data_IF_309293231251
#
_entry.id   IF_309293231251
#
_cell.length_a   1.000
_cell.length_b   1.000
_cell.length_c   1.000
_cell.angle_alpha   90.00
_cell.angle_beta   90.00
_cell.angle_gamma   90.00
#
_symmetry.space_group_name_H-M   'P 1'
#
loop_
_entity.id
_entity.type
_entity.pdbx_description
1 polymer ?
#
# COMPACT_ATOMS: atom_id res chain seq x y z
N UNK A 1 22.30 -32.40 13.07
CA UNK A 1 22.37 -31.74 12.32
C UNK A 1 21.11 -30.80 11.68
N UNK A 2 20.80 -31.42 10.58
CA UNK A 2 19.85 -30.53 9.65
C UNK A 2 18.44 -30.65 10.47
N UNK A 3 17.99 -31.45 11.28
CA UNK A 3 17.26 -30.96 12.30
C UNK A 3 16.87 -29.65 13.09
N UNK A 4 18.22 -29.20 13.74
CA UNK A 4 18.41 -27.98 14.38
C UNK A 4 18.44 -26.87 13.44
N UNK A 5 18.62 -27.32 12.13
CA UNK A 5 19.19 -26.49 11.02
C UNK A 5 17.34 -25.99 10.70
N UNK A 6 16.57 -26.63 10.70
CA UNK A 6 15.34 -26.71 10.35
C UNK A 6 14.52 -25.57 11.38
N UNK A 7 14.42 -26.23 12.98
CA UNK A 7 14.11 -25.15 14.00
C UNK A 7 14.91 -23.89 13.90
N UNK A 8 16.39 -24.09 13.92
CA UNK A 8 16.58 -22.32 14.13
C UNK A 8 15.86 -21.57 12.55
N UNK A 9 15.90 -22.15 11.06
CA UNK A 9 15.41 -21.56 9.99
C UNK A 9 13.34 -20.95 10.61
N UNK A 10 12.48 -21.78 11.12
CA UNK A 10 11.14 -21.94 11.86
C UNK A 10 11.73 -20.90 13.11
N UNK A 11 12.49 -20.39 13.78
CA UNK A 11 12.49 -19.66 14.65
C UNK A 11 13.24 -18.36 14.05
N UNK A 12 13.74 -18.13 13.40
CA UNK A 12 14.02 -17.03 11.98
C UNK A 12 12.59 -16.87 10.94
N UNK A 13 12.25 -17.63 10.69
CA UNK A 13 10.67 -17.12 9.82
C UNK A 13 9.25 -16.59 11.29
N UNK A 14 9.31 -17.40 12.30
CA UNK A 14 8.84 -16.58 13.54
C UNK A 14 8.81 -15.47 13.89
N UNK A 15 10.23 -14.82 13.84
CA UNK A 15 10.95 -13.50 14.13
C UNK A 15 10.69 -12.39 13.02
N UNK A 16 10.35 -12.92 11.79
CA UNK A 16 10.22 -12.84 10.48
C UNK A 16 8.63 -11.93 10.39
N UNK A 17 7.26 -12.80 10.81
CA UNK A 17 6.27 -12.32 10.82
C UNK A 17 5.73 -11.63 11.76
N UNK A 18 6.94 -11.73 12.74
CA UNK A 18 6.51 -10.28 13.99
C UNK A 18 7.38 -9.12 13.15
N UNK A 19 7.97 -9.15 12.79
CA UNK A 19 9.11 -8.03 11.68
C UNK A 19 8.01 -7.44 11.20
N UNK A 20 6.64 -8.69 10.04
CA UNK A 20 5.97 -7.85 9.29
C UNK A 20 4.81 -6.96 9.88
N UNK A 21 4.26 -7.39 11.23
CA UNK A 21 3.06 -6.76 11.98
C UNK A 21 3.89 -5.43 12.14
N UNK A 22 4.74 -5.61 12.83
CA UNK A 22 5.45 -3.82 12.98
C UNK A 22 5.17 -3.32 11.96
N UNK A 23 6.10 -3.67 10.86
CA UNK A 23 6.31 -2.78 9.28
C UNK A 23 4.74 -2.76 8.90
N UNK A 24 3.91 -3.25 9.04
CA UNK A 24 2.86 -3.32 8.56
C UNK A 24 1.87 -1.89 9.60
N UNK A 25 2.16 -1.64 10.73
CA UNK A 25 1.36 -1.30 11.62
C UNK A 25 2.38 0.40 11.83
N UNK A 26 3.98 -0.05 11.36
CA UNK A 26 4.68 1.23 10.99
C UNK A 26 4.27 2.43 9.69
N UNK A 27 3.99 1.63 8.53
CA UNK A 27 3.67 1.76 7.40
C UNK A 27 2.40 2.41 7.35
N UNK A 28 1.22 2.29 8.10
CA UNK A 28 0.51 2.95 9.00
C UNK A 28 0.25 4.25 9.43
N UNK A 29 1.03 4.20 10.21
CA UNK A 29 1.23 5.95 11.34
C UNK A 29 2.27 6.86 10.28
N UNK A 30 3.42 6.11 9.71
CA UNK A 30 4.32 7.11 9.76
C UNK A 30 5.11 6.97 8.46
N UNK A 31 4.58 6.61 7.11
CA UNK A 31 5.48 7.35 6.34
C UNK A 31 4.68 6.39 4.53
N UNK A 32 4.01 7.11 3.73
CA UNK A 32 4.08 7.17 2.69
C UNK A 32 5.17 7.17 2.17
N UNK A 33 6.22 8.67 2.60
CA UNK A 33 6.79 9.83 2.20
C UNK A 33 8.69 8.89 2.13
N UNK A 34 8.36 7.57 2.98
CA UNK A 34 10.36 7.20 3.19
C UNK A 34 10.19 6.28 1.83
N UNK A 35 9.21 5.72 1.38
CA UNK A 35 9.31 4.59 0.21
C UNK A 35 8.53 5.31 -1.37
N UNK A 36 9.04 6.49 -2.08
CA UNK A 36 9.28 7.52 -2.80
C UNK A 36 10.53 7.39 -3.15
N UNK A 37 10.69 7.29 -4.82
CA UNK A 37 12.09 7.62 -5.52
C UNK A 37 12.62 8.54 -4.59
N UNK A 38 13.60 9.40 -5.09
CA UNK A 38 14.19 10.20 -4.90
C UNK A 38 14.21 11.24 -6.09
N UNK A 39 13.96 11.13 -7.16
CA UNK A 39 13.10 11.40 -8.11
C UNK A 39 11.88 12.04 -7.74
N UNK A 40 11.38 11.13 -7.12
CA UNK A 40 9.70 11.76 -7.34
C UNK A 40 9.81 12.42 -5.89
N UNK A 41 10.55 12.59 -4.91
CA UNK A 41 10.75 12.76 -3.51
C UNK A 41 10.55 14.74 -3.77
N UNK A 42 11.69 14.75 -5.07
CA UNK A 42 12.30 15.98 -5.44
C UNK A 42 11.30 16.78 -6.27
N UNK A 43 10.63 15.92 -6.96
CA UNK A 43 9.52 16.19 -7.64
C UNK A 43 7.92 16.61 -7.01
N UNK A 44 8.10 15.99 -5.91
CA UNK A 44 6.57 15.95 -4.72
C UNK A 44 7.69 17.48 -4.17
N UNK A 45 8.18 17.84 -3.44
CA UNK A 45 8.45 19.14 -3.29
C UNK A 45 8.77 20.48 -3.90
N UNK A 46 8.77 20.16 -4.90
CA UNK A 46 8.97 21.40 -5.67
C UNK A 46 7.37 21.74 -6.25
N UNK A 47 6.95 20.36 -6.86
CA UNK A 47 5.24 21.06 -7.12
C UNK A 47 4.20 21.24 -5.79
N UNK A 48 5.13 21.03 -4.60
CA UNK A 48 4.24 21.33 -3.48
C UNK A 48 4.37 22.83 -2.97
N UNK A 49 5.49 23.36 -2.44
CA UNK A 49 6.05 24.67 -2.74
C UNK A 49 5.87 25.44 -3.83
N UNK A 50 5.58 24.81 -5.50
CA UNK A 50 4.72 25.63 -6.23
C UNK A 50 3.34 25.92 -6.15
N UNK A 51 2.74 24.90 -5.93
CA UNK A 51 1.26 24.46 -5.25
C UNK A 51 0.70 25.62 -4.37
N UNK A 52 1.46 25.66 -3.34
CA UNK A 52 1.38 26.79 -2.24
C UNK A 52 1.49 28.36 -2.58
N UNK A 53 2.41 28.32 -3.50
CA UNK A 53 2.59 29.62 -4.27
C UNK A 53 1.32 30.21 -5.09
N UNK A 54 1.06 29.51 -5.62
CA UNK A 54 0.05 29.75 -6.98
C UNK A 54 -1.13 29.77 -6.02
N UNK A 55 -1.71 29.17 -4.49
CA UNK A 55 -2.78 29.28 -3.85
C UNK A 55 -2.60 30.91 -3.39
N UNK A 56 -1.43 31.03 -3.03
CA UNK A 56 -1.38 32.29 -2.01
C UNK A 56 -0.91 33.41 -3.21
N UNK A 57 -0.80 33.29 -3.78
CA UNK A 57 -0.23 34.61 -4.87
C UNK A 57 -0.77 35.09 -6.44
N UNK A 58 -1.51 33.88 -6.64
CA UNK A 58 -2.17 33.83 -7.54
C UNK A 58 -1.13 33.43 -9.17
N UNK A 59 -0.03 33.02 -8.51
CA UNK A 59 0.57 32.86 -9.82
C UNK A 59 0.10 31.11 -10.74
N UNK A 60 -0.40 31.07 -11.16
CA UNK A 60 -0.57 29.92 -11.44
C UNK A 60 0.21 29.62 -12.72
N UNK A 61 0.73 30.36 -13.68
CA UNK A 61 1.59 29.91 -14.68
C UNK A 61 2.60 28.90 -14.36
N UNK A 62 3.35 29.15 -13.21
CA UNK A 62 4.70 28.04 -12.79
C UNK A 62 4.07 27.31 -12.09
N UNK A 63 2.71 26.91 -11.69
CA UNK A 63 2.47 25.53 -11.37
C UNK A 63 1.69 24.76 -12.64
N UNK A 64 1.03 25.29 -13.69
CA UNK A 64 0.76 24.76 -14.42
C UNK A 64 1.52 24.19 -15.49
N UNK A 65 2.86 24.99 -15.72
CA UNK A 65 4.04 24.43 -16.63
C UNK A 65 5.08 23.26 -15.78
N UNK A 66 4.90 22.88 -14.18
CA UNK A 66 5.17 21.73 -13.82
C UNK A 66 4.29 21.02 -13.52
N UNK A 67 3.24 20.73 -13.31
CA UNK A 67 2.03 19.71 -13.63
C UNK A 67 2.17 19.42 -14.98
N UNK A 68 1.79 20.19 -16.23
CA UNK A 68 2.23 19.63 -16.98
C UNK A 68 3.55 19.11 -17.90
N UNK A 69 4.29 19.30 -17.23
CA UNK A 69 5.70 18.50 -17.10
C UNK A 69 5.99 17.15 -16.93
N UNK A 70 5.03 17.00 -15.10
CA UNK A 70 5.45 16.24 -14.50
C UNK A 70 3.75 15.27 -14.41
N UNK A 71 2.85 15.53 -14.66
CA UNK A 71 1.21 14.58 -15.16
C UNK A 71 0.84 14.77 -16.36
N UNK A 72 1.72 15.42 -17.46
CA UNK A 72 1.06 15.75 -18.98
C UNK A 72 0.08 16.99 -19.13
N UNK A 73 0.22 17.42 -20.01
CA UNK A 73 -0.77 17.94 -20.67
C UNK A 73 -2.23 18.33 -20.61
N UNK A 74 -2.69 17.13 -20.37
CA UNK A 74 -3.90 16.89 -20.54
C UNK A 74 -4.45 16.47 -18.75
N UNK A 75 -3.69 16.72 -17.92
CA UNK A 75 -3.96 16.33 -16.68
C UNK A 75 -4.61 17.64 -16.09
N UNK A 76 -6.08 17.56 -15.30
CA UNK A 76 -6.98 18.64 -14.78
C UNK A 76 -5.81 19.55 -13.35
N UNK A 77 -5.94 20.64 -13.77
CA UNK A 77 -5.49 21.55 -12.99
C UNK A 77 -5.80 21.62 -11.69
N UNK A 78 -7.18 21.55 -11.40
CA UNK A 78 -8.09 21.58 -9.82
C UNK A 78 -7.24 20.16 -9.35
N UNK A 79 -7.58 19.09 -9.90
CA UNK A 79 -7.25 17.99 -9.20
C UNK A 79 -5.77 17.60 -8.82
N UNK A 80 -4.33 18.58 -9.57
CA UNK A 80 -3.69 18.65 -9.05
C UNK A 80 -2.95 19.71 -8.18
N UNK A 81 -3.65 20.75 -7.67
CA UNK A 81 -3.64 22.12 -6.93
C UNK A 81 -3.71 21.13 -5.12
N UNK A 82 -5.43 20.73 -5.63
CA UNK A 82 -5.74 19.83 -4.62
C UNK A 82 -4.95 18.57 -3.84
N UNK A 83 -4.58 18.13 -4.68
CA UNK A 83 -3.46 17.24 -4.24
C UNK A 83 -1.97 17.08 -3.98
N UNK A 84 -1.58 18.55 -4.22
CA UNK A 84 -0.52 19.40 -3.39
C UNK A 84 -0.47 20.35 -2.54
N UNK A 85 -1.72 20.59 -2.38
CA UNK A 85 -2.08 21.86 -1.07
C UNK A 85 -2.94 21.46 0.08
N UNK A 86 -2.70 20.01 -0.07
CA UNK A 86 -3.19 19.35 1.36
C UNK A 86 -2.41 19.13 2.41
N UNK A 87 -2.72 19.74 4.05
CA UNK A 87 -1.62 19.65 4.67
C UNK A 87 -1.16 18.87 5.21
N UNK A 88 -1.94 17.57 4.88
CA UNK A 88 -1.07 15.81 5.43
C UNK A 88 -0.34 16.06 3.41
N UNK A 89 1.05 16.93 3.80
CA UNK A 89 1.90 16.72 2.38
C UNK A 89 2.40 15.19 2.02
N UNK A 90 1.49 14.55 0.97
CA UNK A 90 1.74 13.49 0.27
C UNK A 90 0.54 12.57 0.43
N UNK A 91 -0.66 12.93 1.12
CA UNK A 91 -2.10 11.66 1.48
C UNK A 91 -2.45 11.77 -0.33
N UNK A 92 -2.62 12.67 -1.16
CA UNK A 92 -2.95 12.43 -2.75
C UNK A 92 -1.90 12.58 -3.30
N UNK A 93 -0.96 13.24 -3.48
CA UNK A 93 0.28 13.68 -4.11
C UNK A 93 1.30 12.46 -4.06
N UNK A 94 1.65 11.90 -3.36
CA UNK A 94 2.61 10.01 -3.55
C UNK A 94 1.59 9.33 -4.18
N UNK A 95 0.24 8.77 -3.98
CA UNK A 95 -0.08 7.91 -4.31
C UNK A 95 0.00 8.61 -6.21
N UNK A 96 -0.41 9.89 -6.37
CA UNK A 96 -0.60 10.04 -8.10
C UNK A 96 0.83 9.89 -8.84
N UNK A 97 1.81 10.63 -8.01
CA UNK A 97 3.26 10.64 -8.70
C UNK A 97 3.80 9.12 -9.03
N UNK A 98 3.44 7.90 -8.26
CA UNK A 98 3.45 6.46 -8.30
C UNK A 98 2.61 6.10 -9.39
N UNK A 99 1.34 6.53 -9.38
CA UNK A 99 0.71 5.96 -10.41
C UNK A 99 -0.08 6.60 -11.97
N UNK A 100 0.31 7.95 -11.93
CA UNK A 100 0.37 8.15 -12.62
C UNK A 100 0.04 7.40 -14.41
N UNK A 101 1.31 6.80 -14.39
CA UNK A 101 1.52 6.05 -15.97
C UNK A 101 0.24 4.97 -15.93
N UNK A 102 -0.40 4.44 -14.95
CA UNK A 102 -1.70 3.58 -15.09
C UNK A 102 -2.55 4.19 -15.09
N UNK A 103 -2.60 5.50 -14.75
CA UNK A 103 -3.73 6.62 -14.88
C UNK A 103 -4.57 6.34 -16.54
N UNK A 104 -5.89 6.59 -16.65
CA UNK A 104 -6.64 6.39 -17.85
C UNK A 104 -7.77 7.46 -17.54
N UNK A 105 -7.87 8.97 -18.57
CA UNK A 105 -8.84 9.43 -18.27
C UNK A 105 -9.87 9.30 -19.76
N UNK A 106 -10.72 8.79 -19.27
CA UNK A 106 -11.90 8.76 -20.09
C UNK A 106 -12.92 9.69 -20.66
N UNK A 107 -12.61 10.58 -21.44
CA UNK A 107 -13.41 12.18 -21.77
C UNK A 107 -14.97 11.71 -21.68
N UNK A 108 -15.67 10.84 -21.44
CA UNK A 108 -16.88 10.75 -21.84
C UNK A 108 -17.50 10.64 -20.91
N UNK A 109 -17.24 9.95 -19.41
CA UNK A 109 -18.02 9.91 -18.46
C UNK A 109 -16.78 9.62 -17.19
N UNK A 110 -16.62 10.99 -15.82
CA UNK A 110 -16.07 11.19 -15.21
C UNK A 110 -14.96 9.82 -14.51
N UNK A 111 -15.68 8.91 -14.98
CA UNK A 111 -14.97 8.01 -14.17
C UNK A 111 -13.74 7.66 -14.83
N UNK A 112 -12.40 8.04 -13.96
CA UNK A 112 -11.09 7.58 -14.01
C UNK A 112 -10.69 6.37 -13.64
N UNK A 113 -10.31 5.56 -14.54
CA UNK A 113 -10.11 3.78 -14.71
C UNK A 113 -8.46 3.90 -14.60
N UNK A 114 -8.27 2.93 -13.98
CA UNK A 114 -6.39 2.51 -13.46
C UNK A 114 -6.44 0.79 -14.53
N UNK A 115 -5.18 1.54 -15.28
CA UNK A 115 -4.46 -0.14 -15.95
C UNK A 115 -4.23 -0.60 -15.46
N UNK A 116 -4.27 -1.67 -15.02
CA UNK A 116 -3.74 -2.85 -13.89
C UNK A 116 -2.66 -3.54 -14.92
N UNK A 117 -3.16 -4.43 -15.81
CA UNK A 117 -2.61 -5.23 -16.78
C UNK A 117 -3.00 -4.14 -17.93
N UNK A 118 -2.25 -5.32 -19.62
CA UNK A 118 -2.68 -4.58 -20.55
C UNK A 118 -4.29 -4.74 -20.81
N UNK A 119 -5.00 -6.20 -20.34
CA UNK A 119 -6.09 -6.42 -21.12
C UNK A 119 -6.94 -6.00 -19.55
N UNK A 120 -6.88 -5.58 -18.21
CA UNK A 120 -7.48 -5.37 -16.99
C UNK A 120 -7.23 -3.78 -16.37
N UNK A 121 -8.29 -3.28 -17.02
CA UNK A 121 -8.84 -2.02 -16.41
C UNK A 121 -9.96 -2.20 -15.35
N UNK A 122 -9.78 -1.29 -14.06
CA UNK A 122 -10.56 -1.22 -13.33
C UNK A 122 -11.15 -0.21 -12.92
N UNK A 123 -12.23 0.75 -12.32
CA UNK A 123 -12.96 1.91 -11.70
C UNK A 123 -11.64 1.88 -10.38
N UNK A 124 -11.26 2.91 -9.85
CA UNK A 124 -10.91 3.08 -8.22
C UNK A 124 -11.63 2.32 -7.37
N UNK A 125 -11.35 1.93 -6.56
CA UNK A 125 -11.67 1.32 -5.21
C UNK A 125 -12.70 2.83 -4.68
N UNK A 126 -13.80 2.14 -4.23
CA UNK A 126 -14.95 3.43 -3.24
C UNK A 126 -14.49 2.92 -1.73
N UNK A 127 -14.29 1.74 -1.33
CA UNK A 127 -14.21 0.88 0.22
C UNK A 127 -12.57 0.89 0.55
N UNK A 128 -12.49 1.48 1.53
CA UNK A 128 -10.76 1.12 1.78
C UNK A 128 -10.76 -0.02 2.87
N UNK A 129 -10.15 -0.94 1.94
CA UNK A 129 -9.95 -2.24 2.57
C UNK A 129 -8.91 -2.64 3.59
N UNK A 130 -7.97 -1.60 4.24
CA UNK A 130 -7.00 -1.88 5.22
C UNK A 130 -6.85 -2.49 6.29
N UNK A 131 -8.20 -1.86 7.05
CA UNK A 131 -8.67 -2.27 8.27
C UNK A 131 -8.65 -4.45 7.94
N UNK A 132 -9.33 -5.05 7.09
CA UNK A 132 -9.57 -6.16 6.89
C UNK A 132 -8.11 -7.08 6.35
N UNK A 133 -7.19 -6.24 5.12
CA UNK A 133 -5.94 -6.82 4.85
C UNK A 133 -4.51 -6.61 6.39
N UNK A 134 -4.51 -5.80 6.89
CA UNK A 134 -4.05 -5.63 8.25
C UNK A 134 -4.78 -6.59 9.22
N UNK A 135 -6.08 -6.78 9.11
CA UNK A 135 -6.51 -7.97 10.73
C UNK A 135 -5.83 -9.25 9.45
N UNK A 136 -6.25 -9.36 8.74
CA UNK A 136 -5.70 -10.61 7.87
C UNK A 136 -3.97 -10.99 8.23
N UNK A 137 -2.90 -9.93 8.38
CA UNK A 137 -1.12 -9.56 8.34
C UNK A 137 -1.38 -10.54 9.96
N UNK A 138 -2.12 -9.89 10.86
CA UNK A 138 -2.03 -10.13 12.09
C UNK A 138 -2.51 -11.66 12.56
N UNK A 139 -3.72 -11.98 11.85
CA UNK A 139 -4.13 -13.31 12.09
C UNK A 139 -3.05 -14.83 11.41
N UNK A 140 -2.56 -14.25 10.07
CA UNK A 140 -1.27 -15.35 9.47
C UNK A 140 -0.07 -15.33 10.32
N UNK A 141 0.05 -14.30 11.47
CA UNK A 141 1.32 -13.81 12.61
C UNK A 141 0.64 -14.99 13.60
N UNK A 142 0.03 -15.16 13.57
CA UNK A 142 -0.83 -15.63 14.78
C UNK A 142 -0.38 -16.87 14.65
N UNK A 143 -1.30 -17.54 12.98
CA UNK A 143 -0.43 -18.79 12.57
C UNK A 143 0.42 -19.45 12.55
N UNK A 144 1.58 -18.30 12.14
CA UNK A 144 2.97 -18.84 12.07
C UNK A 144 3.53 -18.66 13.60
N UNK A 145 3.10 -18.12 14.63
CA UNK A 145 3.76 -17.62 16.19
C UNK A 145 3.14 -19.62 16.66
N UNK A 146 1.57 -19.84 15.82
CA UNK A 146 1.23 -21.32 16.78
C UNK A 146 2.05 -22.47 16.20
N UNK A 147 2.27 -22.20 15.18
CA UNK A 147 2.93 -23.45 13.83
C UNK A 147 4.36 -23.60 14.81
N UNK A 148 5.31 -22.77 14.48
CA UNK A 148 6.20 -22.62 15.46
C UNK A 148 6.34 -23.22 16.77
N UNK A 149 5.11 -22.89 17.86
CA UNK A 149 5.25 -23.40 19.06
C UNK A 149 4.76 -24.76 18.99
N UNK A 150 3.84 -25.14 18.05
CA UNK A 150 3.62 -26.85 17.83
C UNK A 150 5.20 -27.22 17.56
N UNK A 151 6.06 -26.90 16.46
CA UNK A 151 6.91 -27.92 16.34
C UNK A 151 7.79 -28.26 17.15
N UNK A 152 7.89 -27.33 18.37
CA UNK A 152 8.75 -27.70 19.74
C UNK A 152 7.83 -28.80 20.34
N UNK A 153 6.40 -28.52 20.52
CA UNK A 153 5.67 -29.31 21.61
C UNK A 153 5.49 -30.66 21.11
N UNK A 154 5.60 -31.38 19.46
CA UNK A 154 5.16 -32.07 18.66
C UNK A 154 6.61 -33.17 19.08
N UNK A 155 7.48 -32.53 19.63
CA UNK A 155 8.97 -33.59 19.89
C UNK A 155 8.92 -34.48 20.73
N UNK A 156 8.08 -33.64 22.23
CA UNK A 156 7.68 -34.49 23.38
C UNK A 156 6.62 -35.29 23.50
N UNK A 157 5.71 -34.63 22.55
CA UNK A 157 4.46 -34.83 22.39
C UNK A 157 3.60 -35.06 21.23
N UNK A 158 3.97 -36.30 20.00
CA UNK A 158 3.40 -36.60 18.62
C UNK A 158 2.20 -36.64 18.84
N UNK A 159 1.63 -35.56 17.84
CA UNK A 159 0.06 -35.90 17.41
C UNK A 159 -0.41 -37.48 16.64
N UNK A 160 -1.11 -37.91 17.38
CA UNK A 160 -1.46 -39.15 16.89
C UNK A 160 -2.90 -39.29 15.89
N UNK A 161 -3.55 -38.07 15.77
CA UNK A 161 -4.70 -37.46 14.59
C UNK A 161 -4.37 -37.80 13.36
N UNK A 162 -4.50 -38.53 12.70
CA UNK A 162 -4.29 -38.50 11.59
C UNK A 162 -3.90 -37.63 10.31
N UNK A 163 -5.09 -36.72 10.14
CA UNK A 163 -5.46 -35.16 9.55
C UNK A 163 -4.33 -34.40 10.15
N UNK A 164 -3.91 -34.34 11.37
CA UNK A 164 -2.71 -33.35 11.90
C UNK A 164 -1.52 -33.79 12.30
N UNK A 165 -1.33 -35.10 11.70
CA UNK A 165 0.21 -36.02 12.07
C UNK A 165 1.95 -35.17 10.95
N UNK A 166 1.02 -34.05 9.70
CA UNK A 166 2.27 -33.59 9.01
C UNK A 166 2.58 -32.28 10.41
N UNK A 167 1.92 -31.77 11.61
CA UNK A 167 2.61 -31.24 12.49
C UNK A 167 3.80 -32.40 13.27
N UNK A 168 3.89 -33.73 13.15
CA UNK A 168 5.28 -33.69 13.41
C UNK A 168 6.53 -33.73 12.92
N UNK A 169 6.22 -32.99 11.63
CA UNK A 169 7.29 -32.71 10.35
C UNK A 169 7.94 -31.38 10.67
N UNK A 170 8.85 -31.41 11.21
CA UNK A 170 9.03 -30.12 11.61
C UNK A 170 9.48 -29.54 10.38
N UNK A 171 10.10 -30.20 8.95
CA UNK A 171 10.18 -29.65 7.92
C UNK A 171 8.96 -28.97 6.86
N UNK A 172 7.98 -29.95 7.03
CA UNK A 172 6.41 -29.26 6.76
C UNK A 172 6.28 -28.15 7.52
N UNK A 173 6.06 -27.93 8.98
CA UNK A 173 5.56 -27.19 9.38
C UNK A 173 6.65 -25.63 9.07
N UNK A 174 7.93 -25.92 8.99
CA UNK A 174 8.95 -24.49 8.45
C UNK A 174 8.31 -24.24 7.34
N UNK A 175 7.92 -25.26 5.76
CA UNK A 175 7.57 -24.47 4.70
C UNK A 175 6.34 -23.72 4.87
N UNK A 176 5.23 -24.52 5.62
CA UNK A 176 4.21 -23.98 6.00
C UNK A 176 4.19 -22.11 6.39
N UNK A 177 4.90 -22.03 7.42
CA UNK A 177 5.98 -21.06 7.79
C UNK A 177 5.88 -20.05 7.05
N UNK A 178 6.96 -20.32 6.10
CA UNK A 178 7.77 -19.82 4.89
C UNK A 178 6.13 -19.02 3.94
N UNK A 179 5.73 -20.11 3.74
CA UNK A 179 4.18 -20.07 2.98
C UNK A 179 3.09 -19.18 3.37
N UNK A 180 2.90 -18.71 4.59
CA UNK A 180 2.43 -17.39 5.36
C UNK A 180 3.61 -16.27 5.59
N UNK A 181 4.38 -16.39 5.83
CA UNK A 181 5.26 -15.15 5.27
C UNK A 181 5.28 -14.49 3.76
N UNK A 182 5.39 -15.72 3.17
CA UNK A 182 4.83 -14.48 1.87
C UNK A 182 3.95 -14.45 0.79
N UNK A 183 2.56 -14.89 1.39
CA UNK A 183 1.28 -14.36 2.08
C UNK A 183 1.45 -12.98 2.73
N UNK A 184 1.63 -12.95 4.04
CA UNK A 184 1.74 -11.57 4.60
C UNK A 184 2.49 -10.70 3.70
N UNK A 185 3.39 -10.89 2.77
CA UNK A 185 3.69 -9.90 2.14
C UNK A 185 3.53 -9.84 0.68
N UNK A 186 2.91 -10.54 0.26
CA UNK A 186 2.07 -10.40 -0.88
C UNK A 186 0.74 -9.63 -0.45
N UNK A 187 -0.06 -9.45 0.56
CA UNK A 187 -1.21 -8.59 1.41
C UNK A 187 -0.44 -7.62 1.29
N UNK A 188 0.25 -7.14 2.16
CA UNK A 188 1.29 -6.03 2.73
C UNK A 188 1.25 -4.93 1.20
N UNK A 189 1.57 -5.54 0.34
CA UNK A 189 2.05 -4.91 -1.06
C UNK A 189 1.17 -4.88 -1.81
N UNK A 190 -0.65 -5.42 -1.31
CA UNK A 190 -1.68 -4.97 -2.10
C UNK A 190 -2.43 -4.48 -1.28
N UNK A 191 -2.74 -4.16 0.01
CA UNK A 191 -2.95 -2.98 0.96
C UNK A 191 -2.19 -1.78 0.36
N UNK A 192 -0.96 -1.63 0.47
CA UNK A 192 -0.40 -0.39 -0.31
C UNK A 192 -0.89 0.02 -1.48
N UNK A 193 -1.47 -0.98 -2.52
CA UNK A 193 -1.83 -0.78 -4.05
C UNK A 193 -3.34 -0.31 -4.09
N UNK A 194 -3.76 -1.15 -3.04
CA UNK A 194 -5.60 -0.53 -2.48
C UNK A 194 -6.04 0.35 -2.30
N UNK A 195 -4.44 1.04 -1.21
CA UNK A 195 -5.16 2.42 -0.36
C UNK A 195 -4.46 3.10 -1.06
N UNK A 196 -2.86 3.11 -2.15
CA UNK A 196 -3.13 4.29 -3.30
C UNK A 196 -4.13 4.82 -4.07
N UNK A 197 -4.87 3.66 -4.44
CA UNK A 197 -6.30 3.83 -5.68
C UNK A 197 -7.15 4.59 -4.75
N UNK A 198 -7.25 3.74 -3.94
CA UNK A 198 -8.42 4.69 -2.80
C UNK A 198 -8.21 6.14 -2.28
N UNK A 199 -6.82 6.39 -2.37
CA UNK A 199 -7.01 7.66 -2.19
C UNK A 199 -6.62 8.31 -3.91
N UNK A 200 -6.32 8.57 -4.62
CA UNK A 200 -7.08 8.72 -6.23
C UNK A 200 -8.30 8.79 -6.00
N UNK A 201 -8.79 7.58 -5.94
CA UNK A 201 -10.46 7.52 -5.84
C UNK A 201 -11.17 8.64 -4.84
N UNK A 202 -10.59 8.78 -3.67
CA UNK A 202 -11.05 9.91 -3.14
C UNK A 202 -10.76 11.58 -3.91
N UNK A 203 -9.35 11.93 -4.05
CA UNK A 203 -9.09 13.30 -5.02
C UNK A 203 -10.04 13.03 -5.97
N UNK A 204 -10.39 12.45 -7.06
CA UNK A 204 -11.25 12.51 -8.31
C UNK A 204 -12.64 12.67 -7.58
N UNK A 205 -13.05 12.28 -6.58
CA UNK A 205 -14.39 12.56 -6.53
C UNK A 205 -14.56 14.08 -5.93
N UNK A 206 -13.81 13.95 -4.72
CA UNK A 206 -14.00 15.42 -4.26
C UNK A 206 -13.63 16.84 -5.04
N UNK A 207 -13.27 16.62 -6.41
CA UNK A 207 -13.46 17.83 -7.04
C UNK A 207 -14.59 17.40 -8.64
N UNK A 208 -14.90 16.19 -8.61
CA UNK A 208 -16.43 15.84 -9.34
C UNK A 208 -17.36 16.58 -8.81
N UNK A 209 -17.16 16.59 -7.29
CA UNK A 209 -18.43 17.06 -5.99
C UNK A 209 -17.87 18.61 -5.73
N UNK A 210 -18.02 19.12 -7.00
CA UNK A 210 -17.54 20.91 -6.69
C UNK A 210 -18.39 21.57 -5.85
N UNK A 211 -18.25 21.29 -4.84
CA UNK A 211 -19.02 22.67 -4.07
C UNK A 211 -18.89 23.70 -4.62
N UNK A 212 -20.25 24.50 -4.84
CA UNK A 212 -20.25 25.83 -5.36
C UNK A 212 -19.32 26.64 -4.29
N UNK A 213 -18.45 27.48 -4.50
CA UNK A 213 -18.15 28.72 -4.27
C UNK A 213 -17.61 28.84 -2.87
N UNK A 214 -16.19 29.42 -2.09
CA UNK A 214 -16.06 29.96 -1.23
C UNK A 214 -16.98 31.45 -1.49
N UNK A 215 -18.03 31.47 -0.44
CA UNK A 215 -18.61 32.83 -0.03
C UNK A 215 -19.16 32.27 1.35
N UNK A 216 -18.37 32.69 2.58
CA UNK A 216 -18.39 33.84 3.39
C UNK A 216 -17.02 33.96 4.57
#
# INVERSE_FOLDING_TARGET
MLIYIVFLIIFVGVTGALYQVYETHYNINVGNDKKLSNANKSRLKELSAKAITATQTNASSAFDHAVSNALGPEFDRGVALTAFTQAEEGSYAIPLLRRKAQLRFNGDNDAVTVRHLPFWQTQLPRINSRAVLVALVIVNCFLVQLLGAMSIYTLNYPVSLPWLAWLNEPLVVMLLIYALLFISFMIAKLDRYMHDLYQLGALFRHEAVGEPEFNQ
#
